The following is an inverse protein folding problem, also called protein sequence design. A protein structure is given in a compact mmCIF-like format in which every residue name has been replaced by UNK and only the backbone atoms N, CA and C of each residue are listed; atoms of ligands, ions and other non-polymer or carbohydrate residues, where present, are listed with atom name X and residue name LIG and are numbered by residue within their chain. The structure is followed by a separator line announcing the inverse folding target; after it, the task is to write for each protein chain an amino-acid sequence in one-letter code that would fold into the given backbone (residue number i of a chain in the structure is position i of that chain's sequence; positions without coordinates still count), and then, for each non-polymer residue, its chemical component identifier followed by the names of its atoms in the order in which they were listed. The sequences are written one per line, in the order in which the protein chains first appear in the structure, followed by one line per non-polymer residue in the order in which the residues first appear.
data_IF_484051274119
#
_entry.id   IF_484051274119
#
_cell.length_a   1.000
_cell.length_b   1.000
_cell.length_c   1.000
_cell.angle_alpha   90.00
_cell.angle_beta   90.00
_cell.angle_gamma   90.00
#
_symmetry.space_group_name_H-M   'P 1'
#
loop_
_entity.id
_entity.type
_entity.pdbx_description
1 polymer ?
#
# COMPACT_ATOMS: atom_id res chain seq x y z
N UNK A 1 8.30 -16.61 -18.85
CA UNK A 1 6.83 -16.64 -17.92
C UNK A 1 6.94 -15.66 -17.03
N UNK A 2 5.89 -14.81 -15.91
CA UNK A 2 6.25 -13.96 -14.98
C UNK A 2 5.88 -15.28 -13.56
N UNK A 3 6.96 -15.52 -13.04
CA UNK A 3 6.53 -16.07 -12.13
C UNK A 3 6.90 -15.31 -10.30
N UNK A 4 5.42 -15.32 -10.09
CA UNK A 4 4.92 -14.41 -8.69
C UNK A 4 5.20 -14.48 -7.61
N UNK A 5 5.95 -16.24 -7.25
CA UNK A 5 6.18 -16.45 -6.19
C UNK A 5 7.80 -16.11 -5.89
N UNK A 6 8.79 -15.80 -7.09
CA UNK A 6 9.93 -15.88 -7.05
C UNK A 6 10.28 -13.85 -7.24
N UNK A 7 8.84 -12.91 -7.50
CA UNK A 7 8.92 -11.96 -7.40
C UNK A 7 8.93 -11.45 -6.44
N UNK A 8 8.08 -12.09 -5.25
CA UNK A 8 7.37 -11.81 -4.05
C UNK A 8 8.19 -12.05 -2.47
N UNK A 9 9.11 -13.43 -2.94
CA UNK A 9 10.89 -13.51 -2.35
C UNK A 9 11.79 -12.26 -2.21
N UNK A 10 11.71 -11.38 -3.16
CA UNK A 10 12.40 -10.52 -3.78
C UNK A 10 12.34 -8.80 -2.84
N UNK A 11 10.79 -9.01 -2.52
CA UNK A 11 10.22 -8.02 -1.71
C UNK A 11 10.04 -8.21 -0.25
N UNK A 12 10.17 -9.58 0.03
CA UNK A 12 10.16 -10.20 1.14
C UNK A 12 10.61 -9.11 2.18
N UNK A 13 11.52 -8.87 2.76
CA UNK A 13 12.40 -7.88 3.33
C UNK A 13 11.89 -6.58 3.69
N UNK A 14 11.29 -6.16 2.34
CA UNK A 14 10.31 -5.16 2.46
C UNK A 14 8.99 -4.69 3.17
N UNK A 15 8.35 -5.77 3.04
CA UNK A 15 7.27 -6.30 3.81
C UNK A 15 7.55 -6.88 5.10
N UNK A 16 8.25 -7.10 5.63
CA UNK A 16 8.88 -7.63 7.44
C UNK A 16 9.33 -6.37 7.49
N UNK A 17 10.33 -5.57 6.76
CA UNK A 17 10.27 -4.39 7.87
C UNK A 17 8.67 -2.97 7.51
N UNK A 18 8.02 -3.03 6.68
CA UNK A 18 6.85 -2.64 6.64
C UNK A 18 6.26 -2.95 8.20
N UNK A 19 6.15 -4.40 7.77
CA UNK A 19 4.54 -4.77 9.36
C UNK A 19 5.76 -4.63 10.52
N UNK A 20 6.83 -4.54 10.62
CA UNK A 20 7.88 -3.72 11.57
C UNK A 20 7.65 -2.77 12.18
N UNK A 21 7.81 -1.45 11.46
CA UNK A 21 6.86 -0.38 11.30
C UNK A 21 5.55 0.12 12.19
N UNK A 22 5.06 -0.86 11.16
CA UNK A 22 3.29 -0.37 11.87
C UNK A 22 3.31 -1.06 13.05
N UNK A 23 3.89 -2.06 13.12
CA UNK A 23 3.29 -2.40 14.53
C UNK A 23 4.03 -1.72 15.53
N UNK A 24 5.36 -0.97 15.27
CA UNK A 24 5.72 -0.61 16.23
C UNK A 24 5.04 1.59 16.44
N UNK A 25 4.01 1.66 15.61
CA UNK A 25 3.01 2.78 15.71
C UNK A 25 1.37 2.26 15.60
N UNK A 26 1.14 1.77 16.84
CA UNK A 26 -0.53 1.37 16.92
C UNK A 26 -0.98 2.64 17.41
N UNK A 27 -2.00 2.60 16.16
CA UNK A 27 -3.05 4.39 16.23
C UNK A 27 -4.61 3.34 15.63
N UNK A 28 -5.38 3.95 16.73
CA UNK A 28 -6.56 3.80 16.90
C UNK A 28 -7.82 4.74 16.60
N UNK A 29 -9.12 3.71 16.37
CA UNK A 29 -9.66 4.42 15.71
C UNK A 29 -9.90 4.90 14.73
N UNK A 30 -10.41 6.64 14.48
CA UNK A 30 -10.11 7.00 13.12
C UNK A 30 -9.34 8.53 12.83
N UNK A 31 -8.54 8.15 13.94
CA UNK A 31 -6.83 9.10 13.58
C UNK A 31 -5.65 8.49 13.60
N UNK A 32 -5.48 8.08 11.88
CA UNK A 32 -4.00 7.27 11.71
C UNK A 32 -3.20 7.91 10.87
N UNK A 33 -2.88 9.56 11.30
CA UNK A 33 -1.84 9.96 11.18
C UNK A 33 -0.60 9.78 10.60
N UNK A 34 0.16 8.66 11.22
CA UNK A 34 1.22 8.47 10.68
C UNK A 34 1.46 7.14 10.00
N UNK A 35 -0.13 6.07 10.55
CA UNK A 35 -0.28 4.82 9.58
C UNK A 35 -0.13 5.51 8.19
N UNK A 36 -1.27 6.43 7.77
CA UNK A 36 -1.36 7.18 6.78
C UNK A 36 -0.41 7.29 5.83
N UNK A 37 0.28 8.55 6.62
CA UNK A 37 1.49 8.76 6.05
C UNK A 37 2.76 7.96 5.91
N UNK A 38 2.71 6.80 6.43
CA UNK A 38 3.62 5.67 5.53
C UNK A 38 3.25 4.97 4.55
N UNK A 39 1.69 4.61 4.85
CA UNK A 39 1.21 4.25 3.08
C UNK A 39 1.65 4.95 1.88
N UNK A 40 1.04 6.63 2.17
CA UNK A 40 1.00 7.55 0.89
C UNK A 40 2.62 7.65 0.53
N UNK A 41 3.67 7.30 1.67
CA UNK A 41 5.24 7.41 1.48
C UNK A 41 5.42 6.45 0.70
N UNK A 42 5.23 5.34 1.30
CA UNK A 42 5.25 3.82 0.08
C UNK A 42 5.19 4.09 -0.92
N UNK A 43 3.76 4.52 -1.26
CA UNK A 43 2.90 4.19 -2.47
C UNK A 43 3.49 5.36 -3.54
N UNK A 44 4.13 6.82 -3.02
CA UNK A 44 5.05 7.73 -3.62
C UNK A 44 5.89 7.02 -4.11
N UNK A 45 6.68 6.27 -3.28
CA UNK A 45 8.14 5.44 -3.73
C UNK A 45 8.35 4.43 -4.64
N UNK A 46 6.93 3.77 -4.95
CA UNK A 46 6.45 2.89 -5.94
C UNK A 46 6.01 3.49 -7.61
N UNK A 47 5.42 5.44 -7.07
CA UNK A 47 4.83 5.80 -8.24
C UNK A 47 3.70 5.53 -8.35
N UNK A 48 2.70 5.16 -7.50
CA UNK A 48 1.53 4.87 -7.67
C UNK A 48 0.47 5.74 -7.42
N UNK A 49 -0.39 5.93 -8.45
CA UNK A 49 -1.38 7.42 -8.12
C UNK A 49 -2.01 6.82 -6.83
N UNK A 50 -2.75 7.60 -5.92
CA UNK A 50 -3.95 7.59 -5.15
C UNK A 50 -4.52 8.20 -4.68
N UNK A 51 -5.54 7.85 -4.11
CA UNK A 51 -6.61 9.23 -3.37
C UNK A 51 -6.60 8.97 -2.28
N UNK A 52 -6.61 10.13 -0.89
CA UNK A 52 -6.95 10.21 0.26
C UNK A 52 -8.73 10.19 0.33
N UNK A 53 -9.20 9.32 1.21
CA UNK A 53 -10.67 9.56 2.34
C UNK A 53 -10.96 9.98 3.12
N UNK A 54 -11.71 10.05 3.78
CA UNK A 54 -12.11 9.85 5.36
C UNK A 54 -11.01 10.95 6.12
N UNK A 55 -10.73 12.13 5.70
CA UNK A 55 -9.91 13.20 6.11
C UNK A 55 -8.19 12.66 6.25
N UNK A 56 -8.04 11.51 5.31
CA UNK A 56 -6.83 10.99 5.26
C UNK A 56 -6.29 9.83 5.98
N UNK A 57 -7.41 9.10 6.91
CA UNK A 57 -7.27 7.86 7.22
C UNK A 57 -8.03 6.64 6.05
N UNK A 58 -8.12 6.85 5.58
CA UNK A 58 -8.42 5.40 4.46
C UNK A 58 -7.52 6.37 3.00
N UNK A 59 -6.97 5.29 2.40
CA UNK A 59 -6.03 5.59 1.19
C UNK A 59 -7.13 4.60 -0.22
N UNK A 60 -6.69 5.31 -1.35
CA UNK A 60 -7.28 3.64 -2.36
C UNK A 60 -5.99 4.57 -3.88
N UNK A 61 -4.81 3.25 -3.21
CA UNK A 61 -4.39 3.33 -4.92
C UNK A 61 -4.72 2.67 -5.79
N UNK A 62 -4.67 3.89 -7.08
CA UNK A 62 -4.77 2.70 -8.32
C UNK A 62 -3.86 2.27 -9.35
N UNK A 63 -3.47 1.40 -9.72
CA UNK A 63 -2.32 0.25 -10.66
C UNK A 63 -2.92 0.27 -12.02
N UNK A 64 -3.06 1.74 -12.93
CA UNK A 64 -3.35 1.63 -13.83
C UNK A 64 -2.58 0.72 -15.03
N UNK A 65 -3.06 -0.91 -15.40
CA UNK A 65 -3.29 -1.61 -16.69
C UNK A 65 -2.39 -0.66 -17.91
N UNK A 66 -2.42 -1.47 -18.90
CA UNK A 66 -2.26 -0.41 -20.31
C UNK A 66 -2.89 -0.48 -21.12
N UNK A 67 -3.76 -1.55 -20.38
CA UNK A 67 -5.14 -2.19 -21.58
C UNK A 67 -6.23 -1.67 -21.01
N UNK A 68 -7.66 -1.45 -21.59
CA UNK A 68 -8.73 -1.17 -20.89
C UNK A 68 -9.41 -2.75 -20.44
N UNK A 69 -9.57 -2.86 -19.25
CA UNK A 69 -10.38 -4.42 -18.78
C UNK A 69 -10.60 -4.24 -17.44
N UNK A 70 -11.01 -5.33 -17.03
CA UNK A 70 -11.58 -5.81 -15.67
C UNK A 70 -10.83 -4.72 -14.42
N UNK A 71 -11.43 -4.19 -13.70
CA UNK A 71 -10.75 -4.19 -12.35
C UNK A 71 -10.93 -5.04 -11.53
N UNK A 72 -9.67 -4.86 -10.27
CA UNK A 72 -9.66 -5.77 -9.40
C UNK A 72 -9.59 -4.88 -8.22
N UNK A 73 -10.77 -5.01 -6.60
CA UNK A 73 -10.22 -4.34 -5.99
C UNK A 73 -9.65 -5.30 -4.57
N UNK A 74 -8.30 -4.74 -3.86
CA UNK A 74 -8.17 -5.26 -3.06
C UNK A 74 -7.76 -4.58 -1.92
N UNK A 75 -8.84 -4.93 -0.47
CA UNK A 75 -8.69 -4.53 0.28
C UNK A 75 -7.45 -5.21 2.00
N UNK A 76 -6.66 -4.41 2.66
CA UNK A 76 -6.42 -4.76 3.88
C UNK A 76 -6.18 -3.70 4.85
#
# INVERSE_FOLDING_TARGET
MFNIIQEVKKIEKDIISWRRKLHQIPEVGLNLPKTSRLIMDELDNMNIEYHTLVNGNAIVGLIKGKEEGKTIGLRG
#
